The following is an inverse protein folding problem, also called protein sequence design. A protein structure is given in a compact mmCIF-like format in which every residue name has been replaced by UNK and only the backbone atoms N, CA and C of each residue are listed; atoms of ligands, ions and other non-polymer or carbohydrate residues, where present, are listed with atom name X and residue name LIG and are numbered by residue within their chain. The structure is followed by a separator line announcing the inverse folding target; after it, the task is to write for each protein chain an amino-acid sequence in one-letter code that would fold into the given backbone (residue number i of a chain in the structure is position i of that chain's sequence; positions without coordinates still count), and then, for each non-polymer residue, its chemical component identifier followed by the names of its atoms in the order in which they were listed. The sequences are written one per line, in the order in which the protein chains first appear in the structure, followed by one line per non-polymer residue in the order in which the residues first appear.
data_IF_401542950161
#
_entry.id   IF_401542950161
#
_cell.length_a   1.000
_cell.length_b   1.000
_cell.length_c   1.000
_cell.angle_alpha   90.00
_cell.angle_beta   90.00
_cell.angle_gamma   90.00
#
_symmetry.space_group_name_H-M   'P 1'
#
loop_
_entity.id
_entity.type
_entity.pdbx_description
1 polymer ?
#
# COMPACT_ATOMS: atom_id res chain seq x y z
N UNK A 1 3.93 -48.91 -55.41
CA UNK A 1 5.13 -48.14 -54.66
C UNK A 1 3.49 -47.18 -54.20
N UNK A 2 2.66 -46.93 -53.79
CA UNK A 2 1.53 -46.03 -53.62
C UNK A 2 0.94 -45.87 -52.00
N UNK A 3 1.11 -46.97 -51.58
CA UNK A 3 0.60 -46.89 -50.37
C UNK A 3 1.48 -46.92 -49.04
N UNK A 4 2.87 -46.36 -49.49
CA UNK A 4 3.06 -46.35 -47.87
C UNK A 4 3.89 -44.83 -47.84
N UNK A 5 3.10 -44.32 -48.52
CA UNK A 5 3.36 -42.38 -48.30
C UNK A 5 2.45 -41.78 -48.00
N UNK A 6 1.03 -42.14 -47.50
CA UNK A 6 0.02 -42.44 -47.01
C UNK A 6 0.03 -42.24 -45.31
N UNK A 7 0.96 -43.58 -44.69
CA UNK A 7 1.20 -43.75 -42.73
C UNK A 7 1.81 -42.66 -42.61
N UNK A 8 3.28 -41.97 -43.18
CA UNK A 8 4.01 -41.23 -42.99
C UNK A 8 3.32 -39.72 -42.41
N UNK A 9 2.14 -39.58 -43.05
CA UNK A 9 1.49 -38.27 -43.35
C UNK A 9 0.81 -38.37 -42.30
N UNK A 10 0.23 -39.27 -41.97
CA UNK A 10 -0.64 -39.44 -40.83
C UNK A 10 -0.27 -39.46 -39.35
N UNK A 11 1.53 -39.88 -38.96
CA UNK A 11 1.67 -39.44 -38.03
C UNK A 11 2.76 -38.58 -37.67
N UNK A 12 2.42 -37.71 -38.70
CA UNK A 12 3.57 -36.33 -38.01
C UNK A 12 2.14 -35.17 -38.14
N UNK A 13 0.97 -35.46 -38.62
CA UNK A 13 -0.33 -35.06 -38.12
C UNK A 13 -0.86 -35.36 -36.75
N UNK A 14 -0.14 -36.08 -36.42
CA UNK A 14 -0.55 -37.18 -35.20
C UNK A 14 0.13 -35.75 -33.89
N UNK A 15 1.34 -35.64 -33.81
CA UNK A 15 2.09 -35.25 -33.21
C UNK A 15 2.50 -33.58 -32.89
N UNK A 16 1.81 -33.22 -33.84
CA UNK A 16 1.69 -31.85 -33.99
C UNK A 16 0.63 -31.44 -33.42
N UNK A 17 -0.63 -32.16 -33.80
CA UNK A 17 -2.06 -32.34 -32.93
C UNK A 17 -1.82 -32.27 -30.89
N UNK A 18 -0.96 -33.27 -30.84
CA UNK A 18 -0.72 -33.15 -29.23
C UNK A 18 0.18 -32.60 -28.79
N UNK A 19 1.23 -31.71 -29.24
CA UNK A 19 1.88 -30.51 -28.97
C UNK A 19 1.06 -29.57 -28.74
N UNK A 20 0.23 -29.15 -29.60
CA UNK A 20 -0.56 -27.84 -29.93
C UNK A 20 -1.25 -27.94 -28.50
N UNK A 21 -2.11 -29.45 -28.36
CA UNK A 21 -3.20 -29.25 -26.80
C UNK A 21 -2.26 -29.10 -25.76
N UNK A 22 -1.00 -29.82 -25.59
CA UNK A 22 -0.23 -29.74 -24.66
C UNK A 22 -0.01 -28.42 -23.95
N UNK A 23 0.57 -27.64 -25.56
CA UNK A 23 0.70 -25.64 -25.73
C UNK A 23 -0.49 -24.99 -25.06
N UNK A 24 -1.37 -25.22 -25.71
CA UNK A 24 -2.74 -24.84 -25.32
C UNK A 24 -2.97 -24.58 -23.45
N UNK A 25 -3.32 -26.48 -23.47
CA UNK A 25 -3.20 -26.42 -21.59
C UNK A 25 -2.02 -25.41 -20.90
N UNK A 26 -0.69 -25.50 -21.06
CA UNK A 26 0.27 -24.86 -20.48
C UNK A 26 -0.16 -23.47 -20.74
N UNK A 27 -0.40 -23.00 -21.39
CA UNK A 27 -1.27 -21.62 -22.10
C UNK A 27 -2.34 -20.82 -20.80
N UNK A 28 -3.00 -21.85 -21.10
CA UNK A 28 -4.25 -21.54 -20.54
C UNK A 28 -4.00 -22.05 -18.35
N UNK A 29 -3.04 -21.01 -17.96
CA UNK A 29 -3.12 -21.19 -16.90
C UNK A 29 -4.21 -20.25 -16.63
N UNK A 30 -5.32 -20.43 -15.96
CA UNK A 30 -6.15 -19.25 -15.21
C UNK A 30 -5.15 -18.47 -14.13
N UNK A 31 -5.30 -16.98 -15.28
CA UNK A 31 -4.64 -16.43 -14.29
C UNK A 31 -5.37 -16.18 -13.30
N UNK A 32 -5.26 -16.32 -12.19
CA UNK A 32 -5.94 -16.56 -10.69
C UNK A 32 -6.62 -14.58 -10.63
N UNK A 33 -7.58 -14.55 -10.79
CA UNK A 33 -8.35 -13.47 -10.83
C UNK A 33 -8.33 -12.40 -9.07
N UNK A 34 -7.33 -11.29 -9.70
CA UNK A 34 -7.33 -10.52 -8.79
C UNK A 34 -8.37 -9.40 -8.75
N UNK A 35 -9.39 -9.19 -7.64
CA UNK A 35 -10.12 -8.11 -7.16
C UNK A 35 -9.60 -7.39 -5.97
N UNK A 36 -10.02 -6.00 -6.40
CA UNK A 36 -9.81 -4.77 -5.51
C UNK A 36 -10.47 -4.09 -5.04
N UNK A 37 -10.48 -3.28 -3.73
CA UNK A 37 -11.37 -2.46 -3.31
C UNK A 37 -11.20 -1.68 -2.37
N UNK A 38 -11.42 -0.82 -1.78
CA UNK A 38 -11.90 0.09 -0.46
C UNK A 38 -12.02 -1.00 0.69
N UNK A 39 -10.95 -0.88 1.47
CA UNK A 39 -11.55 -1.53 2.88
C UNK A 39 -12.53 -0.65 4.01
N UNK A 40 -13.24 -0.96 4.67
CA UNK A 40 -14.25 -0.74 5.67
C UNK A 40 -13.62 0.38 6.77
N UNK A 41 -12.04 -0.40 6.66
CA UNK A 41 -11.14 0.50 7.85
C UNK A 41 -9.80 0.44 7.63
N UNK A 42 -9.02 1.38 7.64
CA UNK A 42 -7.52 0.92 7.26
C UNK A 42 -6.78 2.39 8.32
N UNK A 43 -6.36 1.10 9.52
CA UNK A 43 -5.36 2.42 10.67
C UNK A 43 -3.96 2.33 10.31
N UNK A 44 -3.10 3.69 10.46
CA UNK A 44 -2.11 3.75 10.15
C UNK A 44 -1.33 3.90 11.34
N UNK A 45 -0.17 3.47 11.90
CA UNK A 45 0.25 4.47 13.16
C UNK A 45 0.98 5.17 12.27
N UNK A 46 1.22 6.78 12.82
CA UNK A 46 2.21 7.79 12.88
C UNK A 46 2.98 7.50 14.11
N UNK A 47 4.23 7.69 14.05
CA UNK A 47 4.89 7.84 15.36
C UNK A 47 5.90 9.07 15.58
N UNK A 48 5.99 9.94 14.48
CA UNK A 48 6.61 10.88 14.78
C UNK A 48 6.40 11.88 13.29
N UNK A 49 6.72 13.10 13.40
CA UNK A 49 6.58 13.90 12.20
C UNK A 49 7.36 15.17 13.14
N UNK A 50 8.26 15.74 12.06
CA UNK A 50 9.49 16.70 12.46
C UNK A 50 9.86 17.42 11.12
N UNK A 51 10.20 18.67 11.66
CA UNK A 51 10.93 19.73 10.52
C UNK A 51 12.28 19.47 10.27
N UNK A 52 13.19 19.80 9.53
CA UNK A 52 14.55 19.32 8.90
C UNK A 52 15.20 20.53 8.27
N UNK A 53 15.84 21.39 8.64
CA UNK A 53 16.85 21.98 7.26
C UNK A 53 17.35 21.67 6.05
N UNK A 54 17.88 20.24 6.16
CA UNK A 54 18.30 19.50 5.42
C UNK A 54 17.96 18.21 4.83
N UNK A 55 18.12 17.70 4.66
CA UNK A 55 18.03 15.99 3.38
C UNK A 55 17.80 14.69 4.64
N UNK A 56 19.15 15.34 5.08
CA UNK A 56 19.72 13.95 6.61
C UNK A 56 19.10 14.29 7.47
N UNK A 57 18.15 14.90 7.50
CA UNK A 57 17.08 15.43 9.24
C UNK A 57 18.27 14.93 10.65
N UNK A 58 19.51 15.40 10.53
CA UNK A 58 20.01 15.25 11.20
C UNK A 58 20.11 15.84 12.56
N UNK A 59 19.29 17.02 12.37
CA UNK A 59 18.74 17.95 13.37
C UNK A 59 17.46 17.92 13.05
N UNK A 60 16.62 18.21 13.76
CA UNK A 60 15.21 18.09 13.81
C UNK A 60 14.72 18.41 14.76
N UNK A 61 13.50 19.39 14.24
CA UNK A 61 12.67 19.88 15.33
C UNK A 61 11.30 18.96 15.18
N UNK A 62 11.14 18.51 16.44
CA UNK A 62 9.83 17.46 16.36
C UNK A 62 8.44 18.35 16.33
N UNK A 63 7.67 18.38 15.94
CA UNK A 63 6.49 18.39 15.47
C UNK A 63 5.23 17.74 17.15
N UNK A 64 5.73 16.58 16.32
CA UNK A 64 4.82 15.46 17.15
C UNK A 64 5.23 14.34 17.59
N UNK A 65 5.47 13.72 18.53
CA UNK A 65 5.96 12.67 18.91
C UNK A 65 4.96 11.47 19.39
N UNK A 66 4.00 11.54 19.46
CA UNK A 66 2.49 10.80 20.02
C UNK A 66 2.35 9.47 18.69
N UNK A 67 2.44 8.36 19.13
CA UNK A 67 1.73 7.56 18.18
C UNK A 67 0.57 7.21 18.49
N UNK A 68 0.20 7.77 17.27
CA UNK A 68 -1.60 7.70 17.05
C UNK A 68 -2.05 6.78 15.70
N UNK A 69 -3.43 6.34 16.11
CA UNK A 69 -3.42 5.02 15.16
C UNK A 69 -4.59 6.03 14.32
N UNK A 70 -4.63 6.16 12.98
CA UNK A 70 -5.92 7.03 11.95
C UNK A 70 -6.52 5.81 11.41
N UNK A 71 -7.53 5.76 11.44
CA UNK A 71 -8.58 5.34 10.58
C UNK A 71 -9.04 6.42 9.28
N UNK A 72 -8.30 5.92 8.16
CA UNK A 72 -8.31 6.31 6.77
C UNK A 72 -9.38 6.08 5.97
N UNK A 73 -10.22 5.03 6.65
CA UNK A 73 -11.38 4.31 5.27
C UNK A 73 -12.32 5.51 6.43
N UNK A 74 -12.79 6.23 4.81
CA UNK A 74 -14.04 6.87 4.90
C UNK A 74 -13.80 8.46 4.39
N UNK A 75 -12.37 9.01 4.49
CA UNK A 75 -11.75 9.97 4.27
C UNK A 75 -11.78 10.12 2.61
N UNK A 76 -12.37 11.47 2.16
CA UNK A 76 -12.55 11.19 0.63
C UNK A 76 -11.33 11.65 0.05
N UNK A 77 -11.21 10.70 -1.21
CA UNK A 77 -9.91 10.66 -1.66
C UNK A 77 -9.14 12.27 -2.05
N UNK A 78 -8.30 12.84 -1.33
CA UNK A 78 -7.77 13.81 -1.25
C UNK A 78 -7.82 14.81 -0.06
N UNK A 79 -9.10 14.14 0.88
CA UNK A 79 -9.01 14.73 2.15
C UNK A 79 -8.67 14.31 3.49
N UNK A 80 -7.90 15.40 4.34
CA UNK A 80 -7.10 14.61 5.75
C UNK A 80 -7.36 13.66 6.24
N UNK A 81 -7.27 12.73 6.68
CA UNK A 81 -7.72 11.57 7.44
C UNK A 81 -7.79 12.30 9.25
N UNK A 82 -7.60 13.28 9.24
CA UNK A 82 -7.32 13.96 10.53
C UNK A 82 -6.54 15.06 10.46
N UNK A 83 -6.37 16.01 11.42
CA UNK A 83 -5.19 17.27 11.57
C UNK A 83 -4.01 16.09 12.55
N UNK A 84 -3.02 16.18 11.84
CA UNK A 84 -2.15 15.57 12.13
C UNK A 84 -1.54 16.40 13.41
N UNK A 85 -0.80 17.68 12.70
CA UNK A 85 -0.38 18.65 13.74
C UNK A 85 -1.55 19.98 13.93
N UNK A 86 -1.99 19.80 15.18
CA UNK A 86 -3.05 20.61 15.63
C UNK A 86 -2.22 22.25 15.25
N UNK A 87 -3.50 22.69 14.55
CA UNK A 87 -3.12 24.09 14.45
C UNK A 87 -3.05 25.23 16.05
N UNK A 88 -2.01 26.13 15.53
CA UNK A 88 -1.19 26.62 16.76
C UNK A 88 -0.17 25.54 17.17
N UNK A 89 0.33 24.89 17.15
CA UNK A 89 1.64 24.02 17.52
C UNK A 89 2.43 25.16 17.34
N UNK A 90 3.32 25.85 18.37
CA UNK A 90 4.45 26.54 18.18
C UNK A 90 6.03 25.92 17.88
N UNK A 91 6.73 26.58 16.67
CA UNK A 91 7.47 26.00 16.22
C UNK A 91 8.87 26.89 16.33
N UNK A 92 10.11 26.51 16.41
CA UNK A 92 11.29 27.98 16.76
C UNK A 92 10.89 28.07 15.52
N UNK A 93 11.50 29.66 15.11
CA UNK A 93 12.08 30.30 14.60
C UNK A 93 13.07 29.77 13.33
N UNK A 94 12.89 29.12 11.74
CA UNK A 94 13.24 28.90 11.39
C UNK A 94 13.17 28.89 9.67
N UNK A 95 13.62 28.20 8.88
CA UNK A 95 13.58 27.55 7.75
C UNK A 95 13.51 26.33 7.24
N UNK A 96 12.87 25.41 7.27
CA UNK A 96 12.60 23.86 6.78
C UNK A 96 12.34 23.79 5.56
N UNK A 97 13.62 23.23 4.82
CA UNK A 97 13.33 22.48 3.64
C UNK A 97 12.79 20.81 3.54
N UNK A 98 12.60 20.38 4.72
CA UNK A 98 12.50 19.01 4.40
C UNK A 98 11.37 18.60 5.87
N UNK A 99 10.27 17.56 5.56
CA UNK A 99 10.15 17.03 6.65
C UNK A 99 10.14 15.59 6.82
N UNK A 100 10.39 15.64 8.13
CA UNK A 100 10.36 13.59 8.52
C UNK A 100 9.14 13.10 8.74
N UNK A 101 8.68 11.68 8.63
CA UNK A 101 7.42 11.50 9.08
C UNK A 101 8.30 9.83 9.13
N UNK A 102 7.62 9.55 10.66
CA UNK A 102 7.90 7.79 10.87
C UNK A 102 6.53 7.32 10.96
N UNK A 103 6.31 6.62 10.27
CA UNK A 103 4.93 5.60 10.30
C UNK A 103 5.36 3.97 10.58
N UNK A 104 4.44 3.57 10.88
CA UNK A 104 4.96 2.06 11.85
C UNK A 104 4.36 1.26 10.60
N UNK A 105 5.13 0.11 10.04
CA UNK A 105 4.72 -1.10 9.15
C UNK A 105 3.61 -1.64 8.97
N UNK A 106 2.87 -1.26 10.43
CA UNK A 106 2.01 -2.71 10.81
C UNK A 106 0.73 -1.71 10.65
N UNK A 107 -0.31 -2.33 9.67
CA UNK A 107 -1.14 -1.68 9.23
C UNK A 107 -2.42 -2.70 9.55
N UNK A 108 -3.28 -1.96 9.99
CA UNK A 108 -4.57 -2.42 10.82
C UNK A 108 -5.74 -2.36 9.69
N UNK A 109 -6.34 -3.58 9.02
CA UNK A 109 -7.11 -3.42 7.92
C UNK A 109 -8.75 -4.23 8.06
N UNK A 110 -9.58 -3.81 8.28
CA UNK A 110 -11.04 -4.37 8.09
C UNK A 110 -11.24 -4.09 6.87
N UNK A 111 -11.76 -5.13 6.05
CA UNK A 111 -12.69 -5.04 4.32
C UNK A 111 -13.12 -6.37 4.13
N UNK A 112 -13.70 -6.68 3.23
CA UNK A 112 -14.82 -7.32 2.33
C UNK A 112 -14.69 -6.93 0.92
N UNK A 113 -14.29 -8.53 -0.07
CA UNK A 113 -14.03 -7.87 -1.09
C UNK A 113 -15.37 -9.05 -1.90
N UNK A 114 -16.21 -8.53 -2.25
CA UNK A 114 -16.74 -9.28 -2.69
C UNK A 114 -17.05 -10.61 -4.02
N UNK A 115 -17.41 -11.01 -4.76
CA UNK A 115 -17.28 -12.33 -5.74
C UNK A 115 -16.81 -12.33 -6.37
N UNK A 116 -15.42 -13.11 -5.62
CA UNK A 116 -14.30 -13.13 -6.27
C UNK A 116 -13.77 -14.17 -7.14
N UNK A 117 -14.79 -15.73 -6.97
CA UNK A 117 -15.14 -16.78 -7.88
C UNK A 117 -16.02 -17.36 -7.09
N UNK A 118 -17.22 -17.70 -7.96
CA UNK A 118 -18.14 -18.97 -7.16
C UNK A 118 -18.94 -18.28 -6.09
N UNK A 119 -19.01 -17.19 -5.99
CA UNK A 119 -19.82 -16.73 -5.34
C UNK A 119 -19.37 -16.13 -3.87
N UNK A 120 -17.93 -16.53 -3.43
CA UNK A 120 -17.41 -16.41 -2.04
C UNK A 120 -17.10 -15.03 -2.29
N UNK A 121 -17.15 -14.39 -0.89
CA UNK A 121 -16.96 -13.20 -0.12
C UNK A 121 -15.11 -13.33 0.54
N UNK A 122 -14.41 -12.44 0.35
CA UNK A 122 -13.29 -12.57 0.75
C UNK A 122 -12.90 -11.68 1.85
N UNK A 123 -13.20 -11.80 2.70
CA UNK A 123 -12.81 -11.13 4.21
C UNK A 123 -11.96 -11.03 5.24
N UNK A 124 -11.20 -10.08 5.48
CA UNK A 124 -10.74 -9.52 6.66
C UNK A 124 -10.77 -10.66 8.16
N UNK A 125 -10.23 -11.11 9.01
CA UNK A 125 -10.53 -11.80 9.87
C UNK A 125 -9.84 -11.07 11.90
N UNK A 126 -9.85 -11.11 12.55
CA UNK A 126 -9.73 -10.83 13.39
C UNK A 126 -8.51 -12.03 13.96
N UNK A 127 -7.09 -11.87 13.52
CA UNK A 127 -6.41 -13.11 13.61
C UNK A 127 -4.69 -12.64 13.77
N UNK A 128 -4.15 -13.23 15.08
CA UNK A 128 -2.75 -12.97 15.82
C UNK A 128 -2.07 -13.48 14.34
N UNK A 129 -1.41 -12.85 13.59
CA UNK A 129 -0.19 -13.28 12.71
C UNK A 129 0.52 -12.08 11.83
N UNK A 130 1.38 -12.24 11.44
CA UNK A 130 1.52 -10.86 10.43
C UNK A 130 1.54 -11.23 8.96
N UNK A 131 0.96 -10.39 7.98
CA UNK A 131 0.51 -10.96 7.05
C UNK A 131 1.58 -10.04 6.16
N UNK A 132 2.46 -10.94 5.47
CA UNK A 132 3.52 -10.07 4.44
C UNK A 132 2.75 -10.00 3.58
N UNK A 133 2.82 -8.43 2.40
CA UNK A 133 2.85 -8.73 1.14
C UNK A 133 2.48 -9.57 0.67
N UNK A 134 1.52 -10.75 -0.02
CA UNK A 134 2.32 -11.88 -0.85
C UNK A 134 2.05 -13.33 0.55
N UNK A 135 0.83 -13.53 1.19
CA UNK A 135 0.80 -14.07 2.70
C UNK A 135 -0.37 -14.67 3.14
N UNK A 136 -1.12 -16.01 1.62
CA UNK A 136 -2.35 -16.72 2.38
C UNK A 136 -2.91 -16.66 3.58
N UNK A 137 -4.14 -15.90 3.50
CA UNK A 137 -5.18 -16.33 4.91
C UNK A 137 -6.54 -16.62 3.66
N UNK A 138 -6.89 -17.76 4.28
CA UNK A 138 -8.32 -18.23 3.53
C UNK A 138 -8.89 -17.46 4.36
N UNK A 139 -10.42 -17.16 3.91
CA UNK A 139 -11.91 -16.85 4.71
C UNK A 139 -12.81 -16.98 4.01
N UNK A 140 -13.30 -18.13 4.40
CA UNK A 140 -14.73 -18.34 3.29
C UNK A 140 -15.61 -18.31 3.82
N UNK A 141 -16.24 -17.48 3.64
CA UNK A 141 -18.02 -17.01 3.99
C UNK A 141 -18.96 -16.97 5.33
N UNK A 142 -18.16 -17.50 6.42
CA UNK A 142 -19.15 -17.14 7.75
C UNK A 142 -17.97 -16.79 8.71
N UNK A 143 -17.13 -15.83 8.40
CA UNK A 143 -16.71 -15.24 9.72
C UNK A 143 -17.35 -13.82 9.94
N UNK A 144 -17.04 -13.56 10.72
CA UNK A 144 -17.16 -11.97 11.19
C UNK A 144 -15.94 -11.08 11.07
N UNK A 145 -16.08 -9.76 10.24
CA UNK A 145 -15.35 -8.60 9.63
C UNK A 145 -14.36 -8.46 11.22
N UNK A 146 -13.18 -8.82 10.84
CA UNK A 146 -12.04 -8.24 12.13
C UNK A 146 -10.91 -7.58 11.05
N UNK A 147 -10.12 -7.08 12.26
CA UNK A 147 -9.21 -6.50 12.06
C UNK A 147 -7.61 -7.69 11.86
N UNK A 148 -7.03 -7.41 10.30
CA UNK A 148 -6.23 -8.06 9.76
C UNK A 148 -4.96 -7.36 10.07
N UNK A 149 -3.58 -7.47 10.47
CA UNK A 149 -2.28 -6.25 10.65
C UNK A 149 -1.53 -7.00 9.14
N UNK A 150 -1.42 -6.46 8.09
CA UNK A 150 -0.76 -6.42 6.89
C UNK A 150 0.50 -5.33 7.37
N UNK A 151 1.85 -6.04 6.93
CA UNK A 151 2.94 -5.48 7.01
C UNK A 151 3.20 -4.89 5.71
N UNK A 152 3.79 -3.67 5.73
CA UNK A 152 4.33 -2.98 5.00
C UNK A 152 5.66 -3.81 4.23
N UNK A 153 5.59 -3.66 3.05
CA UNK A 153 7.26 -3.65 2.46
C UNK A 153 8.59 -2.75 2.95
N UNK A 154 9.63 -3.41 3.14
CA UNK A 154 10.58 -2.72 3.53
C UNK A 154 11.21 -1.97 2.32
N UNK A 155 11.07 -0.39 2.61
CA UNK A 155 11.89 0.52 1.53
C UNK A 155 12.72 1.06 2.50
N UNK A 156 13.88 1.24 1.49
CA UNK A 156 15.46 1.92 1.48
C UNK A 156 15.65 2.75 -0.03
N UNK A 157 15.61 3.62 0.14
CA UNK A 157 16.57 4.34 -0.96
C UNK A 157 15.44 5.86 -1.38
N UNK A 158 15.54 6.39 -2.43
CA UNK A 158 15.02 7.44 -3.35
C UNK A 158 13.42 6.58 -4.03
N UNK A 159 12.61 7.04 -3.43
CA UNK A 159 11.28 7.35 -4.30
C UNK A 159 11.30 8.16 -5.42
N UNK A 160 9.80 8.82 -5.42
CA UNK A 160 9.56 9.55 -5.92
C UNK A 160 9.64 10.79 -5.86
N UNK A 161 9.88 12.14 -6.72
CA UNK A 161 10.02 13.88 -6.16
C UNK A 161 10.36 13.95 -5.29
N UNK A 162 11.81 13.55 -5.29
CA UNK A 162 13.10 13.52 -4.14
C UNK A 162 12.78 13.05 -2.86
N UNK A 163 11.38 11.90 -2.63
CA UNK A 163 11.55 11.36 -1.34
C UNK A 163 12.45 10.40 -1.26
N UNK A 164 12.86 10.46 0.41
CA UNK A 164 13.58 9.46 0.20
C UNK A 164 13.13 8.86 1.83
N UNK A 165 13.42 7.27 1.50
CA UNK A 165 12.16 6.10 2.55
C UNK A 165 13.60 5.03 3.34
N UNK A 166 13.20 5.18 4.51
CA UNK A 166 14.38 4.17 4.79
C UNK A 166 13.60 3.39 6.24
N UNK A 167 13.77 1.97 6.46
CA UNK A 167 12.83 1.20 7.24
C UNK A 167 13.96 0.57 8.28
N UNK A 168 13.36 0.85 9.26
CA UNK A 168 14.65 0.48 10.49
C UNK A 168 13.48 0.10 11.86
N UNK A 169 13.49 -0.76 12.69
CA UNK A 169 12.83 -0.84 13.70
C UNK A 169 11.05 -1.24 13.52
N UNK A 170 10.80 -1.73 12.60
CA UNK A 170 9.36 -2.04 12.18
C UNK A 170 8.46 -0.47 11.83
N UNK A 171 9.35 0.44 11.14
CA UNK A 171 9.33 1.77 11.00
C UNK A 171 9.55 2.00 9.51
N UNK A 172 8.68 2.70 8.73
CA UNK A 172 9.01 3.41 7.96
C UNK A 172 9.21 4.89 7.97
N UNK A 173 10.42 5.19 7.85
CA UNK A 173 10.87 6.91 7.60
C UNK A 173 11.12 7.43 6.90
N UNK A 174 10.58 8.43 5.78
CA UNK A 174 9.92 9.47 4.73
C UNK A 174 10.28 10.82 5.06
N UNK A 175 11.62 10.90 4.51
CA UNK A 175 12.24 12.30 4.56
C UNK A 175 11.88 13.08 3.25
N UNK A 176 10.99 14.01 3.21
CA UNK A 176 10.32 14.64 2.16
C UNK A 176 10.49 16.10 2.04
N UNK A 177 11.02 16.62 0.58
CA UNK A 177 11.27 17.83 0.64
C UNK A 177 10.34 18.76 0.70
N UNK A 178 10.51 20.57 0.80
CA UNK A 178 9.37 21.15 0.83
C UNK A 178 9.70 22.16 -0.29
N UNK A 179 8.87 22.12 -1.61
CA UNK A 179 9.24 23.19 -2.68
C UNK A 179 7.90 24.08 -2.83
N UNK A 180 7.92 25.05 -2.13
CA UNK A 180 9.20 26.39 -1.41
C UNK A 180 9.26 25.62 -0.37
N UNK A 181 10.75 25.77 0.29
CA UNK A 181 10.85 25.63 1.73
C UNK A 181 9.89 26.58 2.04
N UNK A 182 9.50 26.07 3.84
CA UNK A 182 8.33 27.07 4.69
C UNK A 182 9.57 27.63 5.53
N UNK A 183 9.17 29.13 5.76
CA UNK A 183 10.00 29.98 7.00
C UNK A 183 8.85 29.74 7.75
N UNK A 184 9.47 29.96 9.22
CA UNK A 184 8.41 29.93 10.69
C UNK A 184 9.26 31.09 11.25
N UNK A 185 8.20 32.49 11.04
CA UNK A 185 8.56 33.40 12.44
C UNK A 185 8.05 32.94 13.46
N UNK A 186 9.07 33.37 15.34
CA UNK A 186 8.36 33.78 16.02
C UNK A 186 6.82 34.03 15.94
N UNK A 187 6.03 33.34 16.62
CA UNK A 187 4.31 33.75 16.71
C UNK A 187 3.63 33.14 15.42
N UNK A 188 4.09 32.53 14.47
CA UNK A 188 3.36 32.25 13.09
C UNK A 188 2.60 31.16 13.24
N UNK A 189 1.68 30.96 12.84
CA UNK A 189 0.44 29.35 12.98
C UNK A 189 1.62 28.98 11.93
N UNK A 190 1.39 27.51 12.10
CA UNK A 190 2.10 26.23 11.43
C UNK A 190 1.41 25.74 10.18
N UNK A 191 1.08 25.74 8.79
CA UNK A 191 -0.31 25.78 8.47
C UNK A 191 -0.24 24.50 8.66
N UNK A 192 -1.61 23.82 8.36
CA UNK A 192 -1.89 22.24 8.38
C UNK A 192 -1.35 21.53 7.58
N UNK A 193 -0.76 20.20 8.36
CA UNK A 193 -0.47 18.99 7.51
C UNK A 193 -1.58 18.06 7.61
N UNK A 194 -1.27 17.70 6.26
CA UNK A 194 -2.26 16.75 6.19
C UNK A 194 -1.16 15.08 5.27
N UNK A 195 -1.35 14.45 5.94
CA UNK A 195 -1.26 12.78 4.88
C UNK A 195 -2.24 12.18 4.88
N UNK A 196 -2.50 12.20 3.65
CA UNK A 196 -3.57 11.41 2.69
C UNK A 196 -3.11 9.97 2.19
N UNK A 197 -3.90 8.66 2.83
CA UNK A 197 -3.53 7.40 2.07
C UNK A 197 -4.99 7.45 0.60
N UNK A 198 -4.37 7.10 -0.53
CA UNK A 198 -5.65 6.70 -1.35
C UNK A 198 -5.78 5.30 -1.66
N UNK A 199 -6.51 5.27 -0.90
CA UNK A 199 -6.97 3.27 -0.04
C UNK A 199 -7.98 2.60 -1.29
N UNK A 200 -8.62 3.04 -1.89
CA UNK A 200 -9.80 3.03 -3.18
C UNK A 200 -9.34 1.39 -3.51
N UNK A 201 -8.10 1.10 -3.50
CA UNK A 201 -7.59 -0.22 -4.64
C UNK A 201 -6.76 -0.87 -3.03
N UNK A 202 -6.64 -0.32 -2.14
CA UNK A 202 -5.31 -0.90 -1.16
C UNK A 202 -6.13 -2.08 -0.29
N UNK A 203 -7.01 -3.07 -0.79
CA UNK A 203 -7.38 -4.20 -0.46
C UNK A 203 -8.05 -4.80 -1.27
N UNK A 204 -6.92 -6.04 -1.65
CA UNK A 204 -7.17 -7.44 -2.55
C UNK A 204 -7.62 -8.23 -2.56
N UNK A 205 -8.18 -9.31 -3.11
CA UNK A 205 -8.40 -10.38 -2.82
C UNK A 205 -8.05 -11.15 -4.62
N UNK A 206 -7.32 -12.51 -3.93
CA UNK A 206 -7.35 -13.94 -4.93
C UNK A 206 -7.94 -15.23 -4.58
N UNK A 207 -8.65 -15.43 -5.39
CA UNK A 207 -9.28 -16.80 -5.36
C UNK A 207 -8.67 -17.59 -5.47
N UNK A 208 -8.66 -18.64 -4.47
CA UNK A 208 -7.60 -20.15 -4.43
C UNK A 208 -8.55 -21.21 -4.55
N UNK A 209 -8.35 -22.27 -4.48
CA UNK A 209 -9.08 -23.75 -4.70
C UNK A 209 -9.60 -23.99 -3.27
N UNK A 210 -10.97 -23.66 -3.08
CA UNK A 210 -11.70 -24.26 -1.48
C UNK A 210 -11.48 -22.76 -0.91
N UNK A 211 -11.30 -21.17 -1.16
CA UNK A 211 -10.83 -20.30 -0.60
C UNK A 211 -10.55 -18.74 -1.23
N UNK A 212 -10.19 -17.85 -0.62
CA UNK A 212 -9.54 -17.15 -0.99
C UNK A 212 -8.39 -16.16 0.10
N UNK A 213 -7.63 -15.54 -0.82
CA UNK A 213 -6.31 -14.66 0.26
C UNK A 213 -6.66 -13.36 0.16
N UNK A 214 -6.57 -13.04 1.40
CA UNK A 214 -6.91 -11.20 1.13
C UNK A 214 -4.78 -10.76 0.92
N UNK A 215 -5.12 -10.23 0.09
CA UNK A 215 -3.85 -9.10 -0.21
C UNK A 215 -3.91 -8.09 0.40
N UNK A 216 -2.75 -6.90 0.28
CA UNK A 216 -2.69 -5.31 0.85
C UNK A 216 -1.94 -5.13 -0.35
N UNK A 217 -2.96 -3.67 -1.41
CA UNK A 217 -2.34 -2.88 -2.97
C UNK A 217 -1.39 -2.14 -2.13
N UNK A 218 -0.64 -1.70 -2.84
CA UNK A 218 0.08 -0.51 -3.12
C UNK A 218 -0.44 0.76 -2.76
N UNK A 219 -1.15 1.83 -1.46
CA UNK A 219 -1.79 2.81 -1.15
C UNK A 219 -0.86 3.39 -2.09
N UNK A 220 -1.04 4.90 -2.19
CA UNK A 220 -0.43 5.98 -2.82
C UNK A 220 -0.67 7.27 -1.50
N UNK A 221 0.47 7.57 -1.25
CA UNK A 221 0.73 8.76 0.10
C UNK A 221 0.91 9.89 -0.36
N UNK A 222 -0.48 10.65 -0.43
CA UNK A 222 -0.30 12.28 -0.46
C UNK A 222 -0.34 12.83 0.38
N UNK A 223 0.57 14.10 -0.01
CA UNK A 223 0.82 14.80 1.59
C UNK A 223 0.28 16.42 1.26
N UNK A 224 -0.06 17.02 1.97
CA UNK A 224 -0.69 18.47 2.17
C UNK A 224 0.20 19.34 2.90
N UNK A 225 0.02 20.50 2.69
CA UNK A 225 0.65 21.44 3.31
C UNK A 225 -0.49 22.73 3.08
N UNK A 226 -1.24 23.11 3.64
CA UNK A 226 -1.67 24.41 3.95
C UNK A 226 -3.05 24.09 2.17
N UNK A 227 -3.46 22.88 2.82
CA UNK A 227 -4.58 22.38 1.32
C UNK A 227 -4.22 22.32 0.20
N UNK A 228 -2.95 22.61 -0.02
CA UNK A 228 -1.78 21.72 -1.81
C UNK A 228 -0.89 20.61 -1.53
N UNK A 229 -1.47 20.02 -2.03
CA UNK A 229 -0.58 18.89 -2.82
C UNK A 229 1.01 19.12 -2.63
N UNK A 230 1.86 18.48 -1.84
CA UNK A 230 3.32 18.41 -2.22
C UNK A 230 3.93 17.78 -2.87
N UNK A 231 3.84 16.76 -2.44
CA UNK A 231 3.69 15.19 -2.72
C UNK A 231 3.08 14.32 -3.40
N UNK A 232 2.83 13.17 -4.10
CA UNK A 232 2.10 11.88 -3.86
C UNK A 232 3.29 11.05 -4.51
N UNK A 233 3.11 9.83 -3.38
CA UNK A 233 4.47 8.92 -4.34
C UNK A 233 3.42 7.18 -3.92
N UNK A 234 3.88 5.97 -4.29
CA UNK A 234 3.26 4.79 -3.96
C UNK A 234 3.87 4.05 -3.18
N UNK A 235 3.29 3.56 -1.99
CA UNK A 235 4.40 2.00 -1.51
C UNK A 235 4.41 1.20 -1.75
N UNK A 236 4.99 1.27 -3.06
CA UNK A 236 5.24 -0.15 -4.30
C UNK A 236 7.02 -0.29 -4.45
N UNK A 237 7.28 -1.59 -4.80
CA UNK A 237 8.66 -1.83 -4.92
C UNK A 237 9.23 -1.24 -6.44
N UNK A 238 10.12 -0.81 -6.17
CA UNK A 238 11.47 -0.45 -7.55
C UNK A 238 11.98 -1.91 -7.32
#
# INVERSE_FOLDING_TARGET
MFVQNCFLRAAALGRLVLLAGVALVLLARPGLAQFWGTPNTYNVTVNEFSLCADASCASKTTVISSSSVFNLAGAAPGAPAGDYVPAGTSIPNGTYSYFLISIGRAVGVVGRISNIADGFDCITMTTSGDVSVAGDRQSNDFGFLGTTTFTMPVLNGNLDEGVTASTAGGNITLIVPLAPPITVNDGDTMPAFGINFNIDTALGGVSVFGGCNMILGVPTIVIDVGGSTIVSFTLGVS
#
